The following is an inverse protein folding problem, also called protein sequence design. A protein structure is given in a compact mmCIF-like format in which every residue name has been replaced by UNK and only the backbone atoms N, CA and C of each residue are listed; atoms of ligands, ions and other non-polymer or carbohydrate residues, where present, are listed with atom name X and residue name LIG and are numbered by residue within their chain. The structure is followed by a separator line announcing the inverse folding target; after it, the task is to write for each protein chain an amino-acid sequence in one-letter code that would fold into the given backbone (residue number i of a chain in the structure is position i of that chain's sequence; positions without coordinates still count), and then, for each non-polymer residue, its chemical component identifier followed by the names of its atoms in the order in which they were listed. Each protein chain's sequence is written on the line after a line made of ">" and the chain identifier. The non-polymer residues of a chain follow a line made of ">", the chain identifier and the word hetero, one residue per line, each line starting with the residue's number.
data_IF_732181754243
#
_entry.id   IF_732181754243
#
_cell.length_a   1.000
_cell.length_b   1.000
_cell.length_c   1.000
_cell.angle_alpha   90.00
_cell.angle_beta   90.00
_cell.angle_gamma   90.00
#
_symmetry.space_group_name_H-M   'P 1'
#
loop_
_entity.id
_entity.type
_entity.pdbx_description
1 polymer ?
#
# COMPACT_ATOMS: atom_id res chain seq x y z
N UNK A 1 23.85 2.63 10.03
CA UNK A 1 22.99 2.06 11.74
C UNK A 1 21.73 1.43 11.33
N UNK A 2 21.47 0.65 11.95
CA UNK A 2 20.00 -0.38 12.52
C UNK A 2 19.40 0.43 13.39
N UNK A 3 17.89 1.11 12.79
CA UNK A 3 17.42 1.28 13.91
C UNK A 3 16.42 0.03 14.40
N UNK A 4 16.77 -0.28 15.75
CA UNK A 4 16.15 -1.34 16.33
C UNK A 4 14.50 -1.29 16.83
N UNK A 5 14.42 0.16 16.67
CA UNK A 5 13.25 0.35 17.54
C UNK A 5 11.63 -0.34 16.74
N UNK A 6 11.12 -1.14 16.96
CA UNK A 6 9.47 -1.25 16.44
C UNK A 6 8.93 -0.30 16.15
N UNK A 7 8.77 0.56 15.23
CA UNK A 7 7.57 1.71 15.19
C UNK A 7 6.88 1.32 15.63
N UNK A 8 6.46 1.57 17.06
CA UNK A 8 5.04 1.61 17.13
C UNK A 8 4.54 3.03 17.39
N UNK A 9 3.51 2.87 15.98
CA UNK A 9 2.94 3.99 15.59
C UNK A 9 1.83 4.01 16.98
N UNK A 10 1.95 5.53 17.66
CA UNK A 10 0.82 5.83 18.44
C UNK A 10 -0.27 6.97 18.00
N UNK A 11 -1.63 6.71 18.29
CA UNK A 11 -2.42 7.94 18.18
C UNK A 11 -3.00 8.04 19.00
N UNK A 12 -3.44 9.22 19.97
CA UNK A 12 -3.85 9.16 21.44
C UNK A 12 -3.84 8.18 22.09
N UNK A 13 -2.53 7.77 22.43
CA UNK A 13 -2.25 6.51 23.34
C UNK A 13 -2.27 5.12 22.74
N UNK A 14 -3.73 4.86 21.38
CA UNK A 14 -3.42 4.15 21.23
C UNK A 14 -2.26 3.13 20.41
N UNK A 15 -1.51 2.09 20.76
CA UNK A 15 -0.74 1.64 19.56
C UNK A 15 -0.89 1.10 18.69
N UNK A 16 -0.35 0.82 17.38
CA UNK A 16 -0.92 0.24 16.42
C UNK A 16 0.17 -0.36 15.56
N UNK A 17 0.34 -1.43 14.97
CA UNK A 17 1.15 -2.22 14.19
C UNK A 17 1.86 -1.07 12.50
N UNK A 18 2.99 -0.40 12.28
CA UNK A 18 2.86 0.41 11.37
C UNK A 18 2.79 -0.76 9.70
N UNK A 19 2.54 -1.93 9.89
CA UNK A 19 2.03 -2.49 8.85
C UNK A 19 0.63 -2.52 8.96
N UNK A 20 -0.09 -2.23 9.68
CA UNK A 20 -1.64 -1.79 9.62
C UNK A 20 -2.14 -0.48 8.86
N UNK A 21 -0.83 0.05 9.03
CA UNK A 21 -1.19 2.04 8.12
C UNK A 21 -0.11 2.18 7.02
N UNK A 22 0.81 0.80 6.78
CA UNK A 22 1.56 0.57 5.22
C UNK A 22 0.57 -0.36 4.27
N UNK A 23 -0.47 -1.12 5.21
CA UNK A 23 -1.55 -1.89 4.25
C UNK A 23 -3.03 -0.96 4.33
N UNK A 24 -2.88 -0.06 4.74
CA UNK A 24 -4.14 0.93 4.88
C UNK A 24 -3.89 1.45 3.44
N UNK A 25 -3.08 2.77 3.74
CA UNK A 25 -2.57 3.51 2.80
C UNK A 25 -1.82 2.70 1.41
N UNK A 26 -1.42 1.66 1.11
CA UNK A 26 -1.10 1.17 -0.17
C UNK A 26 -2.36 0.27 -0.39
N UNK A 27 -3.66 -0.09 0.40
CA UNK A 27 -5.16 -0.08 -0.13
C UNK A 27 -5.58 0.87 -0.82
N UNK A 28 -5.48 2.32 0.02
CA UNK A 28 -6.44 3.77 -0.75
C UNK A 28 -5.73 3.77 -1.92
N UNK A 29 -4.03 3.51 -1.87
CA UNK A 29 -3.40 3.88 -3.29
C UNK A 29 -3.99 2.90 -4.66
N UNK A 30 -3.58 2.10 -4.20
CA UNK A 30 -4.50 1.04 -5.22
C UNK A 30 -5.36 0.91 -5.67
N UNK A 31 -6.84 1.21 -5.05
CA UNK A 31 -7.70 1.81 -5.50
C UNK A 31 -8.02 2.80 -6.24
N UNK A 32 -7.19 3.84 -6.26
CA UNK A 32 -7.01 5.39 -6.74
C UNK A 32 -6.72 5.05 -7.74
N UNK A 33 -5.32 4.02 -8.11
CA UNK A 33 -5.19 3.53 -9.23
C UNK A 33 -5.78 2.35 -10.46
N UNK A 34 -6.48 1.91 -9.47
CA UNK A 34 -7.15 1.06 -10.20
C UNK A 34 -8.49 1.64 -11.08
N UNK A 35 -9.31 2.37 -10.07
CA UNK A 35 -9.80 3.60 -10.68
C UNK A 35 -9.66 4.42 -11.84
N UNK A 36 -8.30 5.27 -12.09
CA UNK A 36 -7.83 5.86 -12.44
C UNK A 36 -7.49 4.82 -14.20
N UNK A 37 -7.23 3.43 -14.07
CA UNK A 37 -7.09 2.76 -14.89
C UNK A 37 -8.33 2.11 -15.74
N UNK A 38 -9.41 2.15 -14.26
CA UNK A 38 -10.72 1.55 -15.61
C UNK A 38 -10.75 3.27 -16.06
N UNK A 39 -10.92 4.10 -15.52
CA UNK A 39 -11.61 6.04 -16.26
C UNK A 39 -10.65 5.92 -17.94
N UNK A 40 -9.31 5.67 -17.39
CA UNK A 40 -8.89 5.49 -18.62
C UNK A 40 -8.84 4.59 -20.38
N UNK A 41 -9.81 3.24 -19.80
CA UNK A 41 -9.68 2.29 -20.57
C UNK A 41 -8.05 1.66 -20.66
N UNK A 42 -7.77 1.45 -19.74
CA UNK A 42 -6.45 0.87 -19.69
C UNK A 42 -6.77 -1.05 -19.84
N UNK A 43 -7.61 -0.92 -18.50
CA UNK A 43 -8.40 -2.38 -18.38
C UNK A 43 -8.46 -2.82 -19.07
N UNK A 44 -8.95 -2.95 -20.35
CA UNK A 44 -9.01 -3.45 -21.35
C UNK A 44 -7.65 -4.50 -21.94
N UNK A 45 -6.33 -4.20 -21.57
CA UNK A 45 -5.39 -4.52 -22.29
C UNK A 45 -4.56 -5.58 -21.32
N UNK A 46 -5.39 -5.18 -19.60
CA UNK A 46 -5.08 -6.58 -18.62
C UNK A 46 -5.90 -7.69 -18.50
N UNK A 47 -5.28 -8.93 -18.37
CA UNK A 47 -5.51 -10.06 -18.71
C UNK A 47 -7.26 -10.18 -17.69
N UNK A 48 -7.03 -9.91 -16.29
CA UNK A 48 -7.68 -10.12 -15.41
C UNK A 48 -7.73 -9.13 -14.04
N UNK A 49 -8.85 -8.27 -14.38
CA UNK A 49 -8.86 -7.04 -13.00
C UNK A 49 -8.45 -7.99 -11.55
N UNK A 50 -8.34 -8.64 -11.39
CA UNK A 50 -8.22 -8.86 -9.98
C UNK A 50 -6.84 -9.13 -9.74
N UNK A 51 -6.54 -9.82 -10.29
CA UNK A 51 -4.61 -9.79 -10.55
C UNK A 51 -3.51 -8.32 -10.21
N UNK A 52 -4.26 -7.91 -11.37
CA UNK A 52 -3.91 -6.35 -11.63
C UNK A 52 -3.84 -5.63 -10.53
N UNK A 53 -5.16 -5.79 -9.78
CA UNK A 53 -5.15 -5.11 -8.36
C UNK A 53 -4.70 -5.57 -7.22
N UNK A 54 -3.95 -6.78 -7.23
CA UNK A 54 -3.30 -7.42 -5.97
C UNK A 54 -1.97 -7.10 -6.09
N UNK A 55 -1.22 -7.50 -8.00
CA UNK A 55 0.20 -6.78 -8.05
C UNK A 55 0.28 -5.40 -7.88
N UNK A 56 -0.80 -4.55 -7.74
CA UNK A 56 -0.79 -2.79 -7.59
C UNK A 56 -0.81 -2.33 -6.11
N UNK A 57 -1.31 -3.40 -5.54
CA UNK A 57 -1.44 -3.39 -4.13
C UNK A 57 0.04 -3.99 -3.70
N UNK A 58 0.58 -4.79 -4.01
CA UNK A 58 1.80 -5.28 -3.19
C UNK A 58 3.06 -4.74 -3.81
N UNK A 59 2.94 -4.07 -4.95
CA UNK A 59 3.76 -3.40 -5.21
C UNK A 59 3.49 -1.86 -4.50
N UNK A 60 2.66 -1.42 -4.01
CA UNK A 60 2.33 -0.05 -3.21
C UNK A 60 3.01 -0.70 -1.41
N UNK A 61 2.45 -1.71 -1.52
CA UNK A 61 3.02 -2.02 0.24
C UNK A 61 4.54 -2.16 0.07
N UNK A 62 5.30 -2.57 -0.45
CA UNK A 62 6.89 -3.00 -0.65
C UNK A 62 7.47 -1.13 -0.99
N UNK A 63 6.55 -0.57 -1.84
CA UNK A 63 7.20 1.13 -2.22
C UNK A 63 6.99 1.68 -0.81
N UNK A 64 5.89 1.92 -0.28
CA UNK A 64 5.28 3.06 1.19
C UNK A 64 6.49 2.13 2.53
N UNK A 65 6.64 0.59 2.58
CA UNK A 65 7.37 0.24 3.16
C UNK A 65 8.91 0.62 3.38
N UNK A 66 9.35 0.37 1.92
CA UNK A 66 11.02 0.86 1.87
C UNK A 66 11.69 1.94 1.91
N UNK A 67 10.27 3.20 1.52
CA UNK A 67 10.75 4.37 1.75
C UNK A 67 10.17 5.60 2.30
N UNK A 68 9.18 4.90 3.21
CA UNK A 68 8.16 5.93 3.64
C UNK A 68 8.46 5.00 5.56
N UNK A 69 8.09 3.93 5.75
CA UNK A 69 7.83 3.61 6.94
C UNK A 69 9.02 3.07 7.84
N UNK A 70 10.08 2.14 6.60
CA UNK A 70 10.90 2.17 6.88
C UNK A 70 11.00 0.54 8.08
N UNK A 71 10.32 -0.35 7.68
CA UNK A 71 10.06 -1.57 8.97
C UNK A 71 11.47 -2.08 9.40
#
# INVERSE_FOLDING_TARGET
>A
MLNPYPHELSVGDVYYSPLLLVAFLSFMAALVTVMALNKLKLTRYLYAPSYVFIAILALYVVLIDTFWIKF
#
